data_IF_739146807958
#
_entry.id   IF_739146807958
#
_cell.length_a   1.000
_cell.length_b   1.000
_cell.length_c   1.000
_cell.angle_alpha   90.00
_cell.angle_beta   90.00
_cell.angle_gamma   90.00
#
_symmetry.space_group_name_H-M   'P 1'
#
loop_
_entity.id
_entity.type
_entity.pdbx_description
1 polymer ?
#
# COMPACT_ATOMS: atom_id res chain seq x y z
N UNK A 1 52.78 17.15 19.58
CA UNK A 1 51.50 17.65 18.99
C UNK A 1 50.92 17.09 18.01
N UNK A 2 50.29 16.28 18.36
CA UNK A 2 49.48 15.52 16.85
C UNK A 2 48.05 16.36 16.53
N UNK A 3 48.39 16.55 14.89
CA UNK A 3 47.41 17.27 14.45
C UNK A 3 45.94 16.58 14.51
N UNK A 4 45.08 17.55 14.80
CA UNK A 4 43.48 16.55 14.61
C UNK A 4 43.58 16.45 13.00
N UNK A 5 42.61 15.22 13.01
CA UNK A 5 42.10 14.72 11.71
C UNK A 5 40.92 15.32 11.22
N UNK A 6 40.77 16.15 10.36
CA UNK A 6 39.91 16.91 9.29
C UNK A 6 38.77 15.99 8.75
N UNK A 7 38.23 15.94 8.98
CA UNK A 7 36.73 16.19 8.19
C UNK A 7 36.50 15.12 6.73
N UNK A 8 35.72 13.23 7.48
CA UNK A 8 35.34 12.84 6.65
C UNK A 8 34.51 14.34 5.85
N UNK A 9 34.16 14.22 4.69
CA UNK A 9 33.45 14.83 4.33
C UNK A 9 32.10 14.05 3.64
N UNK A 10 31.55 13.26 3.65
CA UNK A 10 29.90 13.15 3.50
C UNK A 10 29.57 14.13 2.41
N UNK A 11 29.33 13.28 0.94
CA UNK A 11 29.09 13.89 -0.20
C UNK A 11 27.38 14.40 0.56
N UNK A 12 26.97 15.29 0.64
CA UNK A 12 25.48 15.38 0.75
C UNK A 12 24.92 15.02 -0.63
N UNK A 13 24.85 14.25 -1.15
CA UNK A 13 24.48 14.26 -2.44
C UNK A 13 23.19 13.66 -1.88
N UNK A 14 21.58 13.83 -2.46
CA UNK A 14 20.18 13.36 -2.13
C UNK A 14 20.59 11.73 -2.53
N UNK A 15 21.16 10.84 -2.94
CA UNK A 15 20.81 9.24 -3.29
C UNK A 15 22.24 9.10 -1.93
N UNK A 16 22.88 9.90 -1.36
CA UNK A 16 23.66 9.35 0.08
C UNK A 16 22.60 9.32 0.91
N UNK A 17 21.99 10.14 0.90
CA UNK A 17 21.19 10.43 2.54
C UNK A 17 19.85 9.39 2.31
N UNK A 18 19.31 9.32 0.96
CA UNK A 18 18.39 8.34 1.34
C UNK A 18 18.53 7.16 1.43
N UNK A 19 20.01 6.89 1.40
CA UNK A 19 20.83 5.14 1.64
C UNK A 19 20.92 5.29 2.62
N UNK A 20 21.13 5.85 3.56
CA UNK A 20 21.17 6.40 5.07
C UNK A 20 19.83 6.28 5.51
N UNK A 21 19.41 6.55 5.67
CA UNK A 21 17.60 6.41 6.05
C UNK A 21 17.19 4.91 5.56
N UNK A 22 17.37 4.44 4.80
CA UNK A 22 17.27 3.19 4.58
C UNK A 22 17.28 1.90 5.56
N UNK A 23 19.29 2.48 5.69
CA UNK A 23 19.86 1.79 6.27
C UNK A 23 19.44 1.95 7.93
N UNK A 24 19.24 2.90 8.13
CA UNK A 24 18.89 3.84 9.58
C UNK A 24 17.45 2.98 9.94
N UNK A 25 16.33 3.27 8.70
CA UNK A 25 15.66 2.00 8.86
C UNK A 25 15.22 0.38 9.00
N UNK A 26 16.24 0.02 8.28
CA UNK A 26 16.31 -1.11 8.81
C UNK A 26 16.94 -1.72 9.47
N UNK A 27 17.76 -1.21 10.03
CA UNK A 27 18.53 -1.33 11.51
C UNK A 27 17.26 -1.41 12.80
N UNK A 28 16.03 -0.73 12.41
CA UNK A 28 14.93 -0.84 13.81
C UNK A 28 14.11 -1.86 13.74
N UNK A 29 13.92 -2.00 14.63
CA UNK A 29 13.07 -3.05 15.22
C UNK A 29 11.30 -2.37 14.93
N UNK A 30 11.46 -1.11 14.96
CA UNK A 30 9.72 -0.23 15.24
C UNK A 30 9.23 -0.67 13.54
N UNK A 31 10.27 -0.97 12.00
CA UNK A 31 9.80 -1.46 10.75
C UNK A 31 9.03 -2.41 11.02
N UNK A 32 9.61 -3.63 11.79
CA UNK A 32 9.18 -5.33 11.98
C UNK A 32 7.65 -5.01 12.77
N UNK A 33 7.88 -4.53 13.89
CA UNK A 33 6.39 -3.89 14.39
C UNK A 33 5.28 -3.31 13.95
N UNK A 34 5.58 -2.73 13.19
CA UNK A 34 4.50 -1.86 11.96
C UNK A 34 4.33 -3.06 10.98
N UNK A 35 5.14 -4.06 10.43
CA UNK A 35 4.92 -4.61 9.52
C UNK A 35 3.87 -5.67 10.29
N UNK A 36 3.89 -6.14 11.13
CA UNK A 36 3.00 -7.28 11.74
C UNK A 36 2.22 -6.94 11.46
N UNK A 37 1.74 -5.28 12.51
CA UNK A 37 0.69 -4.55 12.80
C UNK A 37 0.15 -4.51 11.16
N UNK A 38 0.62 -4.13 10.30
CA UNK A 38 -0.35 -3.77 9.04
C UNK A 38 -0.68 -5.54 8.68
N UNK A 39 0.24 -6.24 8.40
CA UNK A 39 0.23 -7.98 8.14
C UNK A 39 -1.27 -8.15 8.97
N UNK A 40 -1.21 -8.15 10.20
CA UNK A 40 -2.61 -8.40 11.40
C UNK A 40 -3.67 -7.63 11.02
N UNK A 41 -3.56 -6.43 10.64
CA UNK A 41 -4.83 -5.63 9.48
C UNK A 41 -5.26 -6.16 8.15
N UNK A 42 -4.60 -6.63 7.41
CA UNK A 42 -4.58 -6.94 6.51
C UNK A 42 -5.52 -8.40 6.40
N UNK A 43 -5.26 -9.18 7.21
CA UNK A 43 -5.65 -10.64 7.39
C UNK A 43 -7.35 -10.20 8.27
N UNK A 44 -7.19 -9.14 8.85
CA UNK A 44 -8.31 -9.10 9.53
C UNK A 44 -9.26 -8.85 9.30
N UNK A 45 -8.79 -7.77 7.73
CA UNK A 45 -9.81 -7.42 6.96
C UNK A 45 -10.10 -8.32 6.12
N UNK A 46 -10.03 -9.93 5.83
CA UNK A 46 -9.68 -10.57 4.93
C UNK A 46 -8.98 -10.44 3.52
N UNK A 47 -8.10 -9.35 3.69
CA UNK A 47 -7.38 -9.21 2.03
C UNK A 47 -6.48 -10.48 1.55
N UNK A 48 -5.78 -11.16 2.45
CA UNK A 48 -5.25 -12.01 2.19
C UNK A 48 -5.68 -12.98 1.65
N UNK A 49 -7.44 -13.59 2.35
CA UNK A 49 -8.17 -14.43 1.23
C UNK A 49 -8.59 -13.78 0.18
N UNK A 50 -8.78 -12.60 0.04
CA UNK A 50 -9.24 -12.22 -1.31
C UNK A 50 -7.99 -12.38 -2.26
N UNK A 51 -7.13 -12.26 -1.71
CA UNK A 51 -5.74 -12.42 -2.60
C UNK A 51 -5.62 -14.04 -2.88
N UNK A 52 -5.44 -14.57 -2.00
CA UNK A 52 -5.53 -16.61 -2.47
C UNK A 52 -6.77 -17.12 -3.31
N UNK A 53 -8.21 -16.41 -2.88
CA UNK A 53 -8.49 -17.30 -3.60
C UNK A 53 -9.33 -16.48 -5.09
N UNK A 54 -8.94 -15.24 -5.13
CA UNK A 54 -8.68 -14.60 -6.61
C UNK A 54 -7.67 -15.47 -7.57
N UNK A 55 -6.07 -15.91 -7.11
CA UNK A 55 -4.92 -16.65 -7.21
C UNK A 55 -5.77 -18.39 -7.96
N UNK A 56 -6.86 -18.26 -6.49
CA UNK A 56 -7.09 -19.67 -6.95
C UNK A 56 -7.99 -20.01 -8.01
N UNK A 57 -8.76 -19.13 -8.46
CA UNK A 57 -9.83 -19.14 -9.88
C UNK A 57 -9.28 -18.39 -10.69
N UNK A 58 -8.49 -18.01 -10.81
CA UNK A 58 -7.92 -17.66 -12.01
C UNK A 58 -6.85 -19.07 -12.63
N UNK A 59 -6.65 -19.67 -11.96
CA UNK A 59 -5.59 -21.21 -11.50
C UNK A 59 -7.09 -22.27 -12.46
N UNK A 60 -8.53 -22.25 -12.11
CA UNK A 60 -9.25 -22.97 -11.65
C UNK A 60 -10.11 -22.41 -13.06
N UNK A 61 -10.23 -21.50 -13.48
CA UNK A 61 -11.06 -21.13 -14.55
C UNK A 61 -10.18 -21.32 -15.61
N UNK A 62 -8.95 -21.54 -15.83
CA UNK A 62 -7.22 -21.77 -16.72
C UNK A 62 -7.21 -20.07 -17.22
N UNK A 63 -7.50 -19.28 -16.56
CA UNK A 63 -6.89 -18.09 -17.03
C UNK A 63 -5.98 -17.29 -17.16
N UNK A 64 -5.14 -18.12 -15.54
CA UNK A 64 -3.50 -18.35 -15.89
C UNK A 64 -3.20 -20.08 -15.80
N UNK A 65 -2.20 -20.25 -15.98
CA UNK A 65 -1.54 -21.43 -16.02
C UNK A 65 0.47 -21.62 -15.45
N UNK A 66 0.53 -20.14 -15.29
CA UNK A 66 1.86 -20.26 -14.70
C UNK A 66 2.49 -19.02 -13.70
N UNK A 67 3.20 -19.37 -12.61
CA UNK A 67 2.98 -18.23 -11.42
C UNK A 67 3.21 -17.29 -11.90
N UNK A 68 3.98 -16.73 -12.88
CA UNK A 68 3.91 -14.93 -13.31
C UNK A 68 2.70 -14.49 -13.92
N UNK A 69 1.99 -15.49 -14.48
CA UNK A 69 0.70 -14.53 -14.89
C UNK A 69 -0.29 -14.60 -14.02
N UNK A 70 -0.20 -15.60 -12.77
CA UNK A 70 -1.17 -15.44 -11.65
C UNK A 70 -0.29 -13.94 -10.97
N UNK A 71 0.55 -13.95 -10.93
CA UNK A 71 1.31 -12.66 -9.78
C UNK A 71 1.15 -11.51 -10.88
N UNK A 72 1.37 -11.15 -12.12
CA UNK A 72 0.90 -10.01 -13.08
C UNK A 72 -0.41 -9.87 -13.12
N UNK A 73 -1.68 -10.83 -12.71
CA UNK A 73 -2.78 -10.67 -12.66
C UNK A 73 -3.09 -9.90 -11.54
N UNK A 74 -3.20 -10.50 -10.33
CA UNK A 74 -3.23 -10.37 -8.75
C UNK A 74 -2.27 -8.96 -8.54
N UNK A 75 -1.49 -8.58 -8.95
CA UNK A 75 -0.61 -7.43 -8.75
C UNK A 75 -1.71 -6.20 -9.63
N UNK A 76 -1.50 -6.30 -10.91
CA UNK A 76 -2.41 -5.53 -11.65
C UNK A 76 -4.01 -5.28 -11.08
N UNK A 77 -4.59 -6.26 -10.48
CA UNK A 77 -5.80 -6.65 -9.76
C UNK A 77 -5.72 -5.21 -8.46
N UNK A 78 -4.34 -5.80 -7.84
CA UNK A 78 -4.06 -4.52 -6.55
C UNK A 78 -3.60 -3.36 -6.78
N UNK A 79 -3.11 -2.81 -7.74
CA UNK A 79 -2.38 -1.94 -8.14
C UNK A 79 -4.06 -1.21 -9.19
N UNK A 80 -5.07 -1.79 -9.36
CA UNK A 80 -6.50 -1.14 -9.82
C UNK A 80 -6.37 -1.10 -11.79
N UNK A 81 -4.96 -1.86 -12.04
CA UNK A 81 -4.53 -1.11 -13.48
C UNK A 81 -5.75 -2.94 -14.18
N UNK A 82 -5.75 -2.90 -15.34
CA UNK A 82 -6.33 -4.16 -16.19
C UNK A 82 -5.49 -4.87 -16.55
N UNK A 83 -6.07 -6.04 -16.43
CA UNK A 83 -5.34 -7.23 -17.06
C UNK A 83 -6.21 -8.29 -17.34
N UNK A 84 -5.81 -8.99 -18.39
CA UNK A 84 -6.81 -9.68 -19.42
C UNK A 84 -7.25 -10.67 -18.66
N UNK A 85 -6.48 -11.34 -18.21
CA UNK A 85 -6.98 -12.68 -17.16
C UNK A 85 -8.34 -12.04 -16.13
N UNK A 86 -8.33 -11.10 -15.82
CA UNK A 86 -9.53 -10.67 -14.96
C UNK A 86 -10.83 -10.20 -15.80
N UNK A 87 -10.76 -9.89 -16.98
CA UNK A 87 -11.61 -10.30 -17.87
C UNK A 87 -11.99 -8.28 -18.02
N UNK A 88 -13.16 -8.19 -18.61
CA UNK A 88 -13.76 -6.85 -19.01
C UNK A 88 -14.06 -6.19 -17.67
N UNK A 89 -13.45 -5.22 -17.12
CA UNK A 89 -14.08 -4.48 -16.23
C UNK A 89 -15.64 -4.05 -16.47
N UNK A 90 -16.34 -4.43 -15.63
CA UNK A 90 -17.98 -4.24 -15.76
C UNK A 90 -17.62 -2.77 -15.75
N UNK A 91 -18.13 -1.46 -16.69
CA UNK A 91 -18.17 -0.24 -16.75
C UNK A 91 -19.02 0.72 -15.59
N UNK A 92 -19.34 -0.10 -14.47
CA UNK A 92 -20.18 0.58 -13.86
C UNK A 92 -19.06 0.71 -12.75
N UNK A 93 -18.62 1.79 -12.33
CA UNK A 93 -17.71 2.76 -11.28
C UNK A 93 -17.02 4.05 -11.85
N UNK A 94 -17.70 4.58 -12.69
CA UNK A 94 -17.24 6.21 -13.19
C UNK A 94 -17.28 7.07 -11.73
N UNK A 95 -16.83 7.03 -10.83
CA UNK A 95 -17.08 8.39 -10.06
C UNK A 95 -15.70 9.03 -9.39
N UNK A 96 -15.91 10.23 -10.57
CA UNK A 96 -15.06 11.18 -10.31
C UNK A 96 -16.49 11.97 -9.44
N UNK A 97 -16.25 12.61 -8.40
CA UNK A 97 -17.37 12.96 -7.59
C UNK A 97 -16.24 13.86 -6.30
N UNK A 98 -15.97 14.76 -6.39
CA UNK A 98 -15.76 15.94 -5.03
C UNK A 98 -17.03 15.77 -4.14
N UNK A 99 -17.12 16.16 -3.02
CA UNK A 99 -17.53 16.42 -2.34
C UNK A 99 -19.35 15.76 -1.70
N UNK A 100 -19.09 14.70 -0.58
CA UNK A 100 -20.59 14.95 1.06
C UNK A 100 -21.88 14.50 0.04
N UNK A 101 -21.85 12.96 0.39
CA UNK A 101 -23.20 12.94 1.16
C UNK A 101 -22.99 11.39 1.48
N UNK A 102 -22.82 10.94 3.07
CA UNK A 102 -23.21 9.28 3.37
C UNK A 102 -24.42 9.12 2.66
N UNK A 103 -24.66 7.90 1.55
CA UNK A 103 -25.41 6.90 2.05
C UNK A 103 -25.17 5.64 2.10
N UNK A 104 -25.36 4.87 2.80
CA UNK A 104 -25.48 3.22 3.36
C UNK A 104 -26.24 2.02 1.93
N UNK A 105 -25.01 2.57 1.00
CA UNK A 105 -25.59 1.25 -0.70
C UNK A 105 -25.70 -0.36 0.66
N UNK A 106 -26.68 -0.43 1.03
CA UNK A 106 -27.19 -2.08 1.59
C UNK A 106 -27.52 -2.40 0.10
N UNK A 107 -26.31 -2.94 -0.23
CA UNK A 107 -26.70 -3.83 -1.84
C UNK A 107 -27.22 -4.92 -1.72
N UNK A 108 -28.39 -5.28 -1.37
CA UNK A 108 -29.35 -6.14 -1.34
C UNK A 108 -29.37 -7.22 -2.44
N UNK A 109 -28.64 -7.84 -2.92
CA UNK A 109 -28.13 -9.01 -3.12
C UNK A 109 -28.73 -10.60 -3.35
N UNK A 110 -29.92 -10.49 -3.79
CA UNK A 110 -30.62 -11.44 -4.05
C UNK A 110 -29.54 -12.86 -3.68
N UNK A 111 -30.45 -13.87 -2.70
CA UNK A 111 -29.71 -14.84 -2.00
C UNK A 111 -29.25 -16.26 -2.40
N UNK A 112 -29.84 -15.77 -3.84
CA UNK A 112 -30.22 -17.62 -5.19
C UNK A 112 -29.17 -17.24 -6.24
N UNK A 113 -27.83 -16.73 -6.76
CA UNK A 113 -27.25 -16.73 -7.72
C UNK A 113 -26.42 -18.32 -7.49
N UNK A 114 -26.31 -18.95 -8.09
CA UNK A 114 -25.02 -19.87 -8.16
C UNK A 114 -23.36 -19.38 -8.27
N UNK A 115 -22.88 -19.54 -7.23
CA UNK A 115 -21.64 -19.31 -7.14
C UNK A 115 -21.32 -19.42 -8.84
N UNK A 116 -20.22 -18.15 -9.18
CA UNK A 116 -19.96 -17.92 -10.63
C UNK A 116 -18.52 -17.56 -10.21
N UNK A 117 -17.16 -18.86 -10.29
CA UNK A 117 -16.06 -18.35 -10.42
C UNK A 117 -15.31 -17.34 -11.24
N UNK A 118 -16.38 -17.21 -12.56
CA UNK A 118 -16.16 -16.07 -13.82
C UNK A 118 -15.93 -14.64 -13.10
N UNK A 119 -17.12 -14.54 -12.55
CA UNK A 119 -18.49 -13.58 -12.14
C UNK A 119 -16.97 -12.93 -10.62
N UNK A 120 -16.71 -14.09 -9.97
CA UNK A 120 -16.25 -13.53 -8.69
C UNK A 120 -14.55 -12.75 -9.43
N UNK A 121 -13.98 -13.67 -10.34
CA UNK A 121 -12.90 -13.22 -10.88
C UNK A 121 -12.97 -11.60 -11.77
N UNK A 122 -13.97 -11.33 -12.20
CA UNK A 122 -14.11 -10.05 -12.80
C UNK A 122 -14.89 -8.72 -12.08
N UNK A 123 -15.25 -9.41 -11.01
CA UNK A 123 -15.77 -8.05 -9.42
C UNK A 123 -14.91 -8.39 -8.64
N UNK A 124 -14.02 -8.77 -8.10
CA UNK A 124 -13.20 -8.79 -6.49
C UNK A 124 -11.97 -7.99 -7.06
N UNK A 125 -12.04 -6.99 -6.28
CA UNK A 125 -11.02 -6.10 -5.79
C UNK A 125 -10.08 -6.07 -5.07
N UNK A 126 -8.69 -6.39 -5.16
CA UNK A 126 -7.82 -6.45 -4.12
C UNK A 126 -6.74 -5.97 -3.85
N UNK A 127 -7.28 -4.37 -3.86
CA UNK A 127 -6.58 -3.07 -3.53
C UNK A 127 -6.32 -3.13 -2.08
N UNK A 128 -5.21 -2.94 -1.55
CA UNK A 128 -5.20 -2.82 -0.23
C UNK A 128 -6.15 -1.80 0.23
N UNK A 129 -6.62 -1.91 1.48
CA UNK A 129 -7.76 -1.08 1.96
C UNK A 129 -7.04 0.08 2.56
N UNK A 130 -8.39 1.39 2.14
CA UNK A 130 -6.97 2.47 2.78
C UNK A 130 -7.10 2.81 4.10
N UNK A 131 -7.76 1.98 5.01
CA UNK A 131 -7.36 2.01 6.47
C UNK A 131 -6.09 1.43 6.85
N UNK A 132 -5.97 0.86 6.14
CA UNK A 132 -4.18 -0.21 6.37
C UNK A 132 -3.65 0.85 5.69
N UNK A 133 -3.45 1.30 4.76
CA UNK A 133 -2.86 2.01 3.97
C UNK A 133 -2.84 3.57 5.26
N UNK A 134 -3.17 4.16 5.14
CA UNK A 134 -3.13 5.26 6.40
C UNK A 134 -3.00 4.86 7.21
N UNK A 135 -3.21 3.64 7.86
CA UNK A 135 -2.09 3.38 9.75
C UNK A 135 -0.40 2.93 8.96
N UNK A 136 0.06 2.76 7.60
CA UNK A 136 0.98 2.29 7.19
C UNK A 136 1.81 3.51 7.32
N UNK A 137 1.12 4.85 6.34
CA UNK A 137 1.75 6.14 6.26
C UNK A 137 1.68 6.68 7.51
N UNK A 138 1.24 6.28 8.41
CA UNK A 138 1.12 6.80 9.56
C UNK A 138 2.54 6.55 10.72
N UNK A 139 2.34 5.11 10.64
CA UNK A 139 3.17 4.85 11.42
C UNK A 139 4.85 4.79 10.86
N UNK A 140 4.92 4.65 9.83
CA UNK A 140 6.40 5.40 9.27
C UNK A 140 6.56 6.46 9.24
N UNK A 141 5.74 7.27 8.99
CA UNK A 141 5.99 8.88 9.76
C UNK A 141 6.56 9.18 10.74
N UNK A 142 6.21 8.15 12.03
CA UNK A 142 6.31 8.11 13.27
C UNK A 142 7.58 7.73 13.80
N UNK A 143 8.33 6.80 13.03
CA UNK A 143 9.41 6.38 13.13
C UNK A 143 10.45 6.96 12.31
N UNK A 144 10.13 7.75 11.37
CA UNK A 144 11.11 8.61 10.50
C UNK A 144 11.17 9.73 10.86
N UNK A 145 10.26 10.38 12.07
CA UNK A 145 10.25 11.39 13.14
C UNK A 145 11.15 10.99 14.26
N UNK A 146 11.91 9.97 14.61
CA UNK A 146 12.71 9.54 15.27
C UNK A 146 14.36 9.19 14.42
N UNK A 147 14.09 9.40 12.92
CA UNK A 147 15.74 9.52 12.60
C UNK A 147 16.20 10.39 12.07
N UNK A 148 15.16 11.55 11.38
CA UNK A 148 15.28 12.65 10.64
C UNK A 148 14.26 14.04 11.03
N UNK A 149 14.83 14.86 11.47
CA UNK A 149 14.47 16.39 11.58
C UNK A 149 14.05 17.35 10.57
N UNK A 150 12.81 17.14 9.82
CA UNK A 150 12.02 18.11 8.73
C UNK A 150 12.68 19.55 9.68
N UNK A 151 13.68 20.06 8.32
CA UNK A 151 14.21 21.27 8.80
C UNK A 151 12.28 22.29 7.90
N UNK A 152 12.18 22.59 8.48
CA UNK A 152 10.94 23.43 8.01
C UNK A 152 9.65 24.06 8.68
N UNK A 153 9.78 23.54 10.33
CA UNK A 153 9.15 23.97 10.91
C UNK A 153 9.77 25.50 11.94
N UNK A 154 10.44 25.93 11.34
CA UNK A 154 11.44 27.59 11.96
C UNK A 154 10.01 28.64 11.67
N UNK A 155 9.91 28.87 13.01
CA UNK A 155 8.64 29.80 13.65
C UNK A 155 9.01 31.03 12.39
N UNK A 156 7.64 31.57 12.50
CA UNK A 156 7.34 33.22 11.70
C UNK A 156 8.55 34.11 12.44
N UNK A 157 9.40 34.33 11.84
CA UNK A 157 9.93 35.86 12.44
C UNK A 157 9.23 37.00 12.98
N UNK A 158 9.45 36.87 13.67
CA UNK A 158 8.73 38.46 14.47
C UNK A 158 9.00 38.97 15.29
N UNK A 159 9.96 39.16 15.95
CA UNK A 159 10.50 40.57 17.15
C UNK A 159 10.62 41.74 16.21
N UNK A 160 9.91 42.70 16.11
CA UNK A 160 10.61 44.63 16.08
C UNK A 160 11.19 44.97 17.43
N UNK A 161 12.31 45.60 17.24
CA UNK A 161 12.47 46.70 17.77
C UNK A 161 13.60 47.71 17.03
#
# INVERSE_FOLDING_TARGET
>A
MPSSTSTNGVSSTPDALESDLLVKLSASCALEDLQENLLGSLHRLGWTEKVTTLAAELLRAGRCETFDEVLAAVLASAEGRHHPALGPKSANGESTSNGSKETNGTKKGNKDTPYDPIKYIEEVNVRIPEPVVEEGVRGLKDILREVADLEGESTPNGEKK
#
